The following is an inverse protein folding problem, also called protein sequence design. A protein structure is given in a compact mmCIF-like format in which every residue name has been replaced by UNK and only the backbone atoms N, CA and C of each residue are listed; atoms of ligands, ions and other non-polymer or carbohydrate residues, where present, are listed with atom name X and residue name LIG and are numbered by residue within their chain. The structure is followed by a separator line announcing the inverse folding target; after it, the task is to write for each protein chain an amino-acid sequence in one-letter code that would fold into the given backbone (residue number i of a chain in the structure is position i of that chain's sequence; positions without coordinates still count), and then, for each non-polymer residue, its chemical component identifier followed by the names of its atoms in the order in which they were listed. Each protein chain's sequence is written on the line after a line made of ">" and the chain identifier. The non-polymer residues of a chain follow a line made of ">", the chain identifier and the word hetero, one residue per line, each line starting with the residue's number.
data_IF_844972037506
#
_entry.id   IF_844972037506
#
_cell.length_a   1.000
_cell.length_b   1.000
_cell.length_c   1.000
_cell.angle_alpha   90.00
_cell.angle_beta   90.00
_cell.angle_gamma   90.00
#
_symmetry.space_group_name_H-M   'P 1'
#
loop_
_entity.id
_entity.type
_entity.pdbx_description
1 polymer ?
#
# COMPACT_ATOMS: atom_id res chain seq x y z
N UNK A 1 17.27 14.54 14.54
CA UNK A 1 16.12 14.62 14.86
C UNK A 1 14.74 15.28 13.81
N UNK A 2 14.20 14.20 13.17
CA UNK A 2 13.64 15.20 12.02
C UNK A 2 12.45 16.21 12.52
N UNK A 3 12.13 17.10 11.70
CA UNK A 3 11.05 18.57 12.09
C UNK A 3 9.70 17.95 11.65
N UNK A 4 9.15 18.51 12.57
CA UNK A 4 7.50 17.82 11.78
C UNK A 4 7.12 18.66 10.51
N UNK A 5 7.89 19.29 9.99
CA UNK A 5 7.56 19.53 8.72
C UNK A 5 8.09 18.54 7.57
N UNK A 6 9.35 18.09 8.21
CA UNK A 6 10.27 17.43 7.06
C UNK A 6 9.03 15.65 7.22
N UNK A 7 8.89 15.30 8.67
CA UNK A 7 7.98 14.39 8.43
C UNK A 7 6.54 14.48 7.80
N UNK A 8 5.70 15.62 7.69
CA UNK A 8 4.55 15.86 6.73
C UNK A 8 5.05 16.02 5.55
N UNK A 9 6.30 16.38 5.00
CA UNK A 9 6.67 15.98 3.97
C UNK A 9 7.06 14.44 3.12
N UNK A 10 7.89 13.73 4.08
CA UNK A 10 7.90 12.24 4.00
C UNK A 10 6.66 11.43 3.61
N UNK A 11 5.45 11.85 4.53
CA UNK A 11 3.96 11.59 4.59
C UNK A 11 3.49 11.61 3.30
N UNK A 12 3.62 12.92 2.34
CA UNK A 12 2.87 12.77 1.54
C UNK A 12 3.76 12.32 0.35
N UNK A 13 4.76 12.25 0.44
CA UNK A 13 5.57 11.31 -0.57
C UNK A 13 5.26 9.81 -0.80
N UNK A 14 5.18 9.44 0.31
CA UNK A 14 4.67 7.97 0.53
C UNK A 14 3.46 7.72 -0.32
N UNK A 15 2.52 8.84 0.59
CA UNK A 15 1.21 8.52 -0.05
C UNK A 15 1.01 8.55 -1.74
N UNK A 16 1.97 9.90 -2.46
CA UNK A 16 2.40 9.73 -3.71
C UNK A 16 2.91 8.61 -4.30
N UNK A 17 4.01 8.25 -3.57
CA UNK A 17 4.35 6.51 -4.39
C UNK A 17 3.11 5.35 -4.43
N UNK A 18 2.55 5.03 -3.46
CA UNK A 18 0.99 4.50 -3.28
C UNK A 18 -0.07 4.37 -4.19
N UNK A 19 -0.28 5.51 -4.50
CA UNK A 19 -0.86 6.12 -5.75
C UNK A 19 -0.45 5.49 -7.07
N UNK A 20 0.90 6.00 -7.37
CA UNK A 20 1.83 5.63 -8.75
C UNK A 20 1.79 3.75 -8.63
N UNK A 21 2.17 3.01 -7.82
CA UNK A 21 1.46 1.39 -7.77
C UNK A 21 0.52 1.30 -8.30
N UNK A 22 -0.66 2.21 -7.54
CA UNK A 22 -2.38 1.82 -7.88
C UNK A 22 -2.30 1.72 -9.58
N UNK A 23 -1.76 2.77 -10.55
CA UNK A 23 -1.40 3.65 -11.53
C UNK A 23 -0.78 2.46 -12.72
N UNK A 24 -0.03 1.99 -11.47
CA UNK A 24 1.09 0.25 -12.79
C UNK A 24 0.06 -0.25 -12.22
N UNK A 25 -0.77 -0.98 -11.10
CA UNK A 25 -0.80 -2.37 -11.19
C UNK A 25 -2.53 -1.82 -12.07
N UNK A 26 -3.45 -0.73 -12.24
CA UNK A 26 -4.39 -0.68 -13.01
C UNK A 26 -3.89 -0.68 -14.25
N UNK A 27 -2.67 -0.77 -14.80
CA UNK A 27 -2.57 -1.30 -16.54
C UNK A 27 -1.86 -2.07 -16.42
N UNK A 28 -1.39 -2.76 -15.34
CA UNK A 28 -0.84 -4.50 -15.45
C UNK A 28 -1.70 -5.08 -16.74
N UNK A 29 -0.95 -6.22 -17.59
CA UNK A 29 -1.82 -6.93 -18.49
C UNK A 29 -1.09 -8.47 -18.04
N UNK A 30 -2.67 -9.44 -18.51
CA UNK A 30 -2.07 -10.87 -18.21
C UNK A 30 -0.94 -11.62 -19.04
N UNK A 31 -0.45 -10.47 -20.37
CA UNK A 31 1.20 -10.94 -20.90
C UNK A 31 2.13 -10.15 -19.81
N UNK A 32 2.19 -9.44 -18.97
CA UNK A 32 3.22 -8.68 -18.07
C UNK A 32 4.08 -9.79 -17.22
N UNK A 33 5.24 -9.62 -16.64
CA UNK A 33 5.71 -10.63 -16.12
C UNK A 33 4.68 -10.43 -14.57
N UNK A 34 4.58 -11.95 -14.07
CA UNK A 34 4.39 -12.09 -12.58
C UNK A 34 4.84 -11.31 -11.28
N UNK A 35 6.18 -11.59 -11.83
CA UNK A 35 7.51 -11.25 -10.74
C UNK A 35 7.48 -9.77 -10.33
N UNK A 36 6.70 -8.91 -11.58
CA UNK A 36 6.30 -7.15 -11.43
C UNK A 36 5.29 -7.24 -10.23
N UNK A 37 4.52 -8.18 -10.44
CA UNK A 37 3.06 -7.91 -9.32
C UNK A 37 4.08 -7.93 -7.66
N UNK A 38 4.49 -8.92 -8.02
CA UNK A 38 5.11 -9.53 -6.48
C UNK A 38 6.24 -8.54 -6.19
N UNK A 39 7.15 -8.06 -6.66
CA UNK A 39 7.71 -6.85 -6.27
C UNK A 39 6.63 -6.19 -5.97
N UNK A 40 6.11 -5.29 -6.34
CA UNK A 40 5.05 -4.35 -6.29
C UNK A 40 4.50 -4.13 -4.95
N UNK A 41 4.00 -5.65 -4.95
CA UNK A 41 3.24 -6.25 -3.55
C UNK A 41 4.30 -5.93 -2.38
N UNK A 42 5.40 -5.94 -2.45
CA UNK A 42 6.59 -6.14 -1.49
C UNK A 42 7.07 -4.50 -1.06
N UNK A 43 7.22 -3.82 -2.09
CA UNK A 43 8.04 -2.31 -2.26
C UNK A 43 6.14 -2.04 -1.54
N UNK A 44 4.72 -2.08 -1.78
CA UNK A 44 3.44 -1.28 -1.25
C UNK A 44 3.47 -1.60 0.38
N UNK A 45 3.93 -2.96 0.87
CA UNK A 45 4.15 -3.46 1.84
C UNK A 45 5.13 -2.41 2.59
N UNK A 46 6.45 -2.41 1.92
CA UNK A 46 7.29 -1.28 2.49
C UNK A 46 7.12 0.10 3.17
N UNK A 47 6.14 0.62 1.80
CA UNK A 47 5.53 1.64 1.94
C UNK A 47 4.81 2.24 3.15
N UNK A 48 3.81 1.31 3.23
CA UNK A 48 2.88 1.16 3.80
C UNK A 48 3.31 1.63 5.70
N UNK A 49 4.60 0.92 5.63
CA UNK A 49 5.40 0.11 6.98
C UNK A 49 5.61 1.64 7.10
N UNK A 50 6.62 2.20 6.76
CA UNK A 50 7.31 3.70 6.82
C UNK A 50 6.08 4.53 6.91
N UNK A 51 4.88 4.42 6.28
CA UNK A 51 3.92 5.57 6.44
C UNK A 51 3.25 5.34 7.99
N UNK A 52 2.95 4.23 8.01
CA UNK A 52 2.49 4.21 9.43
C UNK A 52 4.03 4.71 10.89
N UNK A 53 4.85 4.67 10.68
CA UNK A 53 5.91 5.00 11.58
C UNK A 53 6.16 6.58 11.67
N UNK A 54 6.11 7.13 10.34
CA UNK A 54 5.91 8.29 10.32
C UNK A 54 4.82 9.37 11.22
N UNK A 55 3.22 8.35 10.49
CA UNK A 55 2.13 9.05 11.68
C UNK A 55 2.38 8.75 12.85
N UNK A 56 3.03 8.08 13.42
CA UNK A 56 2.70 7.34 14.48
C UNK A 56 4.08 8.75 15.53
N UNK A 57 4.88 9.23 14.52
CA UNK A 57 5.85 10.22 15.09
C UNK A 57 5.10 11.51 15.36
N UNK A 58 4.38 11.98 13.99
CA UNK A 58 3.78 13.31 14.53
C UNK A 58 2.88 12.69 15.27
N UNK A 59 1.96 12.23 15.53
CA UNK A 59 1.15 12.21 16.61
C UNK A 59 2.04 11.96 18.01
N UNK A 60 2.74 11.50 18.24
CA UNK A 60 3.78 11.60 19.41
C UNK A 60 4.21 13.63 19.76
N UNK A 61 4.71 14.02 18.65
CA UNK A 61 5.16 15.46 18.92
C UNK A 61 3.51 16.19 18.70
N UNK A 62 2.89 15.88 18.24
CA UNK A 62 1.45 16.69 18.73
C UNK A 62 0.73 16.54 20.10
N UNK A 63 1.07 15.48 20.57
CA UNK A 63 0.67 14.99 22.26
C UNK A 63 1.81 15.61 23.11
N UNK A 64 2.65 15.61 22.74
CA UNK A 64 4.04 16.48 23.24
C UNK A 64 3.61 17.66 23.49
N UNK A 65 2.93 18.56 22.62
CA UNK A 65 2.85 20.07 22.26
C UNK A 65 1.78 20.38 22.58
N UNK A 66 0.25 19.48 23.28
CA UNK A 66 -0.96 19.51 23.70
C UNK A 66 -1.12 19.44 24.40
N UNK A 67 -1.41 19.33 26.23
CA UNK A 67 -1.55 19.00 26.89
C UNK A 67 -3.80 18.56 26.96
N UNK A 68 -4.02 19.23 26.36
CA UNK A 68 -5.17 18.95 25.71
C UNK A 68 -5.58 18.18 24.63
N UNK A 69 -4.34 17.79 23.97
CA UNK A 69 -4.63 16.66 23.02
C UNK A 69 -5.97 15.82 22.61
N UNK A 70 -6.21 15.47 23.73
CA UNK A 70 -7.17 14.36 23.73
C UNK A 70 -8.68 14.94 22.99
N UNK A 71 -8.99 16.22 23.65
CA UNK A 71 -10.00 16.80 22.92
C UNK A 71 -10.42 17.32 21.98
N UNK A 72 -9.60 17.56 20.75
CA UNK A 72 -9.90 18.83 19.53
C UNK A 72 -8.79 17.52 18.21
N UNK A 73 -8.74 16.13 18.57
CA UNK A 73 -7.43 15.85 17.76
C UNK A 73 -7.52 14.68 16.92
N UNK A 74 -8.70 14.12 17.06
CA UNK A 74 -9.29 12.41 16.62
C UNK A 74 -9.73 12.64 15.17
N UNK A 75 -9.80 14.30 14.75
CA UNK A 75 -10.29 14.35 13.68
C UNK A 75 -9.20 13.97 11.91
N UNK A 76 -8.75 14.82 12.09
CA UNK A 76 -7.62 14.94 10.64
C UNK A 76 -6.75 13.63 10.50
N UNK A 77 -5.89 13.90 11.32
CA UNK A 77 -4.37 12.56 11.36
C UNK A 77 -4.98 11.32 10.70
N UNK A 78 -6.43 10.46 11.87
CA UNK A 78 -7.57 9.68 11.93
C UNK A 78 -7.95 9.68 10.80
N UNK A 79 -8.56 10.60 9.97
CA UNK A 79 -9.01 10.45 8.68
C UNK A 79 -8.39 10.59 7.28
N UNK A 80 -6.96 10.98 7.44
CA UNK A 80 -5.64 10.32 6.62
C UNK A 80 -5.48 9.56 6.81
N UNK A 81 -5.20 9.02 8.16
CA UNK A 81 -5.11 7.59 8.39
C UNK A 81 -5.57 6.28 7.39
N UNK A 82 -6.74 6.30 7.96
CA UNK A 82 -8.27 5.80 7.62
C UNK A 82 -8.15 5.66 5.66
N UNK A 83 -7.82 6.64 4.85
CA UNK A 83 -8.10 6.87 3.97
C UNK A 83 -6.68 5.92 3.36
N UNK A 84 -6.22 6.55 3.51
CA UNK A 84 -4.73 5.55 3.40
C UNK A 84 -4.88 4.39 3.29
N UNK A 85 -4.62 3.48 4.92
CA UNK A 85 -5.29 2.53 4.77
C UNK A 85 -6.30 1.49 3.80
N UNK A 86 -7.19 2.09 3.52
CA UNK A 86 -8.27 1.97 2.96
C UNK A 86 -7.64 1.42 1.05
N UNK A 87 -7.09 2.79 1.33
CA UNK A 87 -6.27 2.42 -0.20
C UNK A 87 -5.30 1.60 -0.55
N UNK A 88 -4.61 1.47 0.40
CA UNK A 88 -3.69 0.52 0.62
C UNK A 88 -3.98 -0.94 0.25
N UNK A 89 -5.07 -1.08 1.36
CA UNK A 89 -5.96 -2.63 1.49
C UNK A 89 -6.48 -3.07 0.25
N UNK A 90 -7.37 -2.14 -0.74
CA UNK A 90 -7.98 -2.03 -1.57
C UNK A 90 -6.73 -2.74 -2.70
N UNK A 91 -5.82 -1.92 -3.37
CA UNK A 91 -4.75 -2.21 -3.75
C UNK A 91 -3.68 -3.26 -3.80
N UNK A 92 -3.67 -3.93 -2.02
CA UNK A 92 -3.23 -5.09 -1.97
C UNK A 92 -3.98 -6.22 -2.44
N UNK A 93 -5.29 -5.80 -2.20
CA UNK A 93 -6.01 -6.94 -1.92
C UNK A 93 -6.33 -7.12 -4.19
N UNK A 94 -6.77 -6.16 -4.75
CA UNK A 94 -5.97 -6.35 -6.25
C UNK A 94 -5.30 -6.73 -6.87
N UNK A 95 -3.94 -6.85 -6.09
CA UNK A 95 -2.65 -7.12 -6.84
C UNK A 95 -2.86 -8.76 -6.25
N UNK A 96 -3.38 -9.60 -5.44
CA UNK A 96 -3.39 -10.72 -5.10
C UNK A 96 -4.41 -11.46 -5.77
N UNK A 97 -5.75 -10.48 -5.91
CA UNK A 97 -6.61 -11.41 -7.13
C UNK A 97 -6.15 -11.50 -8.03
N UNK A 98 -5.55 -10.85 -8.89
CA UNK A 98 -4.44 -10.72 -10.21
C UNK A 98 -3.85 -12.01 -10.43
N UNK A 99 -2.66 -12.02 -9.02
CA UNK A 99 -2.07 -13.14 -9.18
C UNK A 99 -2.48 -14.80 -8.85
N UNK A 100 -3.77 -14.26 -8.12
CA UNK A 100 -4.36 -15.81 -7.92
C UNK A 100 -5.27 -16.26 -9.60
N UNK A 101 -5.79 -15.34 -10.47
CA UNK A 101 -6.09 -15.62 -11.20
C UNK A 101 -5.39 -16.28 -12.18
N UNK A 102 -3.90 -15.77 -11.97
CA UNK A 102 -2.65 -15.90 -13.39
C UNK A 102 -2.29 -17.45 -12.82
N UNK A 103 -2.43 -17.73 -11.55
CA UNK A 103 -1.83 -18.94 -11.04
C UNK A 103 -2.66 -20.23 -11.08
N UNK A 104 -4.42 -20.13 -11.18
CA UNK A 104 -4.94 -20.90 -11.48
C UNK A 104 -5.01 -21.07 -13.07
N UNK A 105 -4.64 -20.43 -14.27
CA UNK A 105 -4.71 -20.21 -15.82
C UNK A 105 -3.51 -20.98 -15.77
N UNK A 106 -2.28 -20.89 -15.26
CA UNK A 106 -1.17 -22.12 -15.27
C UNK A 106 -1.44 -23.36 -15.07
N UNK A 107 -2.31 -23.43 -14.65
CA UNK A 107 -2.43 -24.88 -13.81
C UNK A 107 -3.53 -25.22 -14.48
N UNK A 108 -4.54 -24.97 -15.21
CA UNK A 108 -5.76 -25.51 -16.26
C UNK A 108 -4.83 -25.78 -17.47
N UNK A 109 -3.94 -25.03 -18.21
CA UNK A 109 -3.47 -25.36 -19.28
C UNK A 109 -2.43 -27.04 -19.43
N UNK A 110 -1.52 -26.85 -18.14
CA UNK A 110 -0.68 -27.76 -17.89
C UNK A 110 -1.17 -29.15 -18.16
N UNK A 111 -2.62 -29.37 -17.58
CA UNK A 111 -3.58 -30.25 -17.22
C UNK A 111 -4.15 -31.11 -19.41
N UNK A 112 -4.35 -29.92 -19.16
CA UNK A 112 -4.21 -30.78 -21.04
C UNK A 112 -3.62 -31.31 -22.20
N UNK A 113 -2.42 -31.28 -21.41
CA UNK A 113 -1.11 -31.39 -22.19
C UNK A 113 -1.17 -33.02 -22.00
N UNK A 114 -1.06 -33.40 -21.23
CA UNK A 114 -1.76 -35.10 -20.94
C UNK A 114 -1.97 -36.09 -21.20
N UNK A 115 -3.64 -35.33 -21.95
CA UNK A 115 -4.81 -36.65 -22.99
C UNK A 115 -4.14 -37.10 -24.28
N UNK A 116 -2.99 -36.70 -24.50
CA UNK A 116 -2.57 -36.45 -26.33
C UNK A 116 -1.74 -37.50 -26.30
N UNK A 117 -1.03 -38.99 -25.79
CA UNK A 117 0.22 -40.06 -26.09
C UNK A 117 -0.92 -41.40 -26.35
#
# INVERSE_FOLDING_TARGET
>A
MSTVEELKIQRKQIKGSITRHETAVNRFKDTDDVLLLEIRLAELTNLFKTYNEIQGKLEMLQEASDENYANNLESENDKERDKVETHYFNLVNKIKSILLTLQLDTSGENNKRCDSV
#
